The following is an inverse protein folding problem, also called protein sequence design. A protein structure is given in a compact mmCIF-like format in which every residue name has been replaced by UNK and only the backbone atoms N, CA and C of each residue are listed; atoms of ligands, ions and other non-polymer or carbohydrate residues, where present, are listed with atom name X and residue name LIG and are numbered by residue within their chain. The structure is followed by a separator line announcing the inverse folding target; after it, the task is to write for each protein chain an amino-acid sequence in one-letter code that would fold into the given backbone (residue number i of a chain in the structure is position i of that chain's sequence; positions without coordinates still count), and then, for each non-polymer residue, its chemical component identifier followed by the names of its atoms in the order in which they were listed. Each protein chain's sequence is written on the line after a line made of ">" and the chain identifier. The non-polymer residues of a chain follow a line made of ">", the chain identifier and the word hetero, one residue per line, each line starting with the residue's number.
data_IF_517622774331
#
_entry.id   IF_517622774331
#
_cell.length_a   1.000
_cell.length_b   1.000
_cell.length_c   1.000
_cell.angle_alpha   90.00
_cell.angle_beta   90.00
_cell.angle_gamma   90.00
#
_symmetry.space_group_name_H-M   'P 1'
#
loop_
_entity.id
_entity.type
_entity.pdbx_description
1 polymer ?
#
# COMPACT_ATOMS: atom_id res chain seq x y z
N UNK A 1 16.09 8.20 -12.61
CA UNK A 1 14.74 7.90 -12.53
C UNK A 1 14.26 8.15 -10.84
N UNK A 2 13.78 8.75 -10.43
CA UNK A 2 13.14 8.84 -8.96
C UNK A 2 12.29 8.01 -8.11
N UNK A 3 12.29 7.45 -7.27
CA UNK A 3 10.92 6.91 -6.73
C UNK A 3 10.46 7.86 -5.64
N UNK A 4 9.23 8.08 -5.12
CA UNK A 4 9.04 9.07 -3.94
C UNK A 4 8.16 8.62 -3.26
N UNK A 5 7.98 8.14 -1.67
CA UNK A 5 7.08 7.92 -0.75
C UNK A 5 7.29 7.43 0.43
N UNK A 6 6.46 7.09 1.41
CA UNK A 6 6.73 6.34 2.38
C UNK A 6 7.02 5.13 2.85
N UNK A 7 7.93 5.20 2.11
CA UNK A 7 9.10 3.85 1.94
C UNK A 7 10.14 3.48 3.23
N UNK A 8 10.07 2.25 2.87
CA UNK A 8 10.97 2.02 4.21
C UNK A 8 10.45 2.19 5.60
N UNK A 9 9.57 2.62 5.92
CA UNK A 9 8.17 3.12 7.38
C UNK A 9 8.20 2.42 7.79
N UNK A 10 7.78 1.14 7.48
CA UNK A 10 7.81 -0.25 8.54
C UNK A 10 6.34 -1.09 7.77
N UNK A 11 5.76 -0.05 7.43
CA UNK A 11 4.63 -0.08 6.35
C UNK A 11 4.91 -1.48 5.25
N UNK A 12 4.24 -2.60 5.27
CA UNK A 12 5.24 -3.66 3.87
C UNK A 12 4.47 -3.22 3.23
N UNK A 13 2.99 -2.84 3.08
CA UNK A 13 2.18 -2.69 1.90
C UNK A 13 2.91 -1.52 1.14
N UNK A 14 3.82 -0.44 1.53
CA UNK A 14 4.18 0.85 1.05
C UNK A 14 5.57 0.26 -0.29
N UNK A 15 6.55 -0.82 1.03
CA UNK A 15 7.23 -0.88 0.29
C UNK A 15 7.33 -2.35 -0.50
N UNK A 16 5.92 -3.20 -0.65
CA UNK A 16 5.45 -4.15 -1.71
C UNK A 16 5.47 -3.23 -3.09
N UNK A 17 4.70 -2.29 -2.72
CA UNK A 17 4.56 -0.74 -4.19
C UNK A 17 5.76 -0.94 -4.67
N UNK A 18 6.60 -0.11 -3.80
CA UNK A 18 8.22 -0.12 -4.30
C UNK A 18 8.63 -1.06 -4.89
N UNK A 19 8.60 -2.48 -4.62
CA UNK A 19 9.21 -3.35 -5.13
C UNK A 19 8.80 -4.21 -6.34
N UNK A 20 7.38 -3.75 -6.88
CA UNK A 20 6.90 -3.83 -8.20
C UNK A 20 6.83 -2.90 -9.22
N UNK A 21 7.17 -1.46 -8.43
CA UNK A 21 7.90 -0.57 -9.64
C UNK A 21 9.19 -0.79 -9.83
N UNK A 22 9.89 -0.88 -8.88
CA UNK A 22 11.83 -1.51 -9.45
C UNK A 22 11.70 -2.54 -9.93
N UNK A 23 11.06 -3.72 -10.11
CA UNK A 23 10.43 -4.88 -11.06
C UNK A 23 10.63 -4.37 -12.24
N UNK A 24 9.47 -3.62 -12.53
CA UNK A 24 8.87 -2.92 -13.91
C UNK A 24 10.43 -2.01 -14.63
N UNK A 25 10.89 -1.15 -13.48
CA UNK A 25 11.85 -0.53 -13.82
C UNK A 25 12.91 -1.43 -14.42
N UNK A 26 13.42 -2.24 -13.87
CA UNK A 26 14.60 -3.26 -13.60
C UNK A 26 14.57 -3.92 -14.77
N UNK A 27 12.76 -4.37 -15.44
CA UNK A 27 12.62 -4.88 -17.11
C UNK A 27 12.69 -3.91 -18.05
N UNK A 28 12.11 -3.25 -18.06
CA UNK A 28 11.87 -2.32 -19.06
C UNK A 28 12.72 -0.99 -19.03
N UNK A 29 13.47 -0.93 -17.79
CA UNK A 29 14.51 0.40 -18.09
C UNK A 29 16.03 -0.31 -17.16
N UNK A 30 16.80 -1.00 -17.73
CA UNK A 30 17.53 -1.74 -17.26
C UNK A 30 19.08 -1.19 -17.32
N UNK A 31 19.06 0.29 -17.85
CA UNK A 31 20.27 0.93 -17.91
C UNK A 31 19.99 2.17 -17.33
N UNK A 32 18.36 2.69 -16.23
CA UNK A 32 18.08 3.32 -15.37
C UNK A 32 18.94 3.79 -14.31
N UNK A 33 19.45 4.79 -13.71
CA UNK A 33 19.91 5.25 -12.72
C UNK A 33 18.45 5.56 -12.05
N UNK A 34 18.43 4.85 -10.90
CA UNK A 34 17.14 4.59 -9.55
C UNK A 34 17.59 5.33 -8.70
N UNK A 35 17.27 6.21 -7.92
CA UNK A 35 17.10 6.67 -6.29
C UNK A 35 15.53 6.90 -5.66
N UNK A 36 16.07 7.04 -4.40
CA UNK A 36 14.60 7.63 -3.75
C UNK A 36 14.95 8.78 -2.75
N UNK A 37 13.67 9.15 -2.48
CA UNK A 37 13.37 10.07 -2.07
C UNK A 37 12.13 9.88 -0.40
N UNK A 38 12.51 9.27 0.36
CA UNK A 38 11.25 8.49 1.10
C UNK A 38 11.55 8.68 2.73
N UNK A 39 11.03 7.72 3.27
CA UNK A 39 10.71 8.07 4.92
C UNK A 39 11.68 7.47 5.52
N UNK A 40 12.13 6.51 4.99
CA UNK A 40 13.00 5.46 5.91
C UNK A 40 14.44 5.18 4.57
N UNK A 41 15.15 5.95 4.48
CA UNK A 41 16.22 5.58 3.18
C UNK A 41 17.16 5.09 3.66
N UNK A 42 17.09 4.67 5.49
CA UNK A 42 18.66 3.42 5.40
C UNK A 42 17.90 1.93 5.51
N UNK A 43 16.65 1.96 5.27
CA UNK A 43 15.61 0.67 4.97
C UNK A 43 15.73 0.49 3.45
N UNK A 44 15.19 1.44 3.08
CA UNK A 44 15.32 1.40 1.06
C UNK A 44 16.69 0.82 0.29
N UNK A 45 17.70 1.77 1.28
CA UNK A 45 19.29 1.58 0.32
C UNK A 45 19.91 0.21 0.90
N UNK A 46 19.19 -0.62 2.06
CA UNK A 46 20.02 -1.45 2.10
C UNK A 46 19.19 -2.81 1.79
N UNK A 47 17.59 -2.53 1.69
CA UNK A 47 16.88 -3.49 1.18
C UNK A 47 17.03 -3.87 -0.20
N UNK A 48 17.03 -2.65 -1.37
CA UNK A 48 16.87 -2.15 -2.47
C UNK A 48 17.77 -1.98 -3.70
N UNK A 49 19.16 -1.85 -2.67
CA UNK A 49 19.97 -1.24 -3.08
C UNK A 49 20.40 -0.03 -4.17
N UNK A 50 19.27 0.45 -3.67
CA UNK A 50 19.28 2.11 -4.48
C UNK A 50 19.49 3.14 -3.68
N UNK A 51 20.54 4.41 -4.06
CA UNK A 51 20.52 5.55 -2.84
C UNK A 51 19.10 6.30 -2.73
N UNK A 52 19.23 6.23 -0.81
CA UNK A 52 17.95 7.13 -0.94
C UNK A 52 18.43 8.19 0.46
N UNK A 53 17.43 8.94 0.28
CA UNK A 53 17.26 10.38 0.69
C UNK A 53 16.23 10.70 1.58
N UNK A 54 16.13 10.75 2.84
CA UNK A 54 15.17 11.42 3.59
C UNK A 54 14.20 12.41 3.29
N UNK A 55 12.92 12.09 3.62
CA UNK A 55 11.63 12.84 2.75
C UNK A 55 12.02 14.48 3.20
N UNK A 56 11.63 13.81 5.07
CA UNK A 56 11.72 15.55 5.34
C UNK A 56 12.88 16.03 6.18
N UNK A 57 13.73 16.93 6.25
CA UNK A 57 14.87 17.80 6.58
C UNK A 57 14.92 17.32 8.07
N UNK A 58 13.99 18.32 8.97
CA UNK A 58 13.29 18.14 10.19
C UNK A 58 13.52 16.85 11.00
N UNK A 59 13.83 16.37 11.89
CA UNK A 59 13.27 15.11 12.75
C UNK A 59 13.34 15.64 14.06
N UNK A 60 12.06 15.24 14.25
CA UNK A 60 11.27 15.04 15.92
C UNK A 60 12.27 14.69 17.17
N UNK A 61 13.43 14.68 16.63
CA UNK A 61 14.81 14.28 17.85
C UNK A 61 15.18 15.33 18.43
N UNK A 62 15.15 16.78 17.89
CA UNK A 62 15.74 18.19 17.75
C UNK A 62 14.94 18.42 19.36
N UNK A 63 15.54 17.92 20.61
CA UNK A 63 15.34 18.60 21.79
C UNK A 63 15.21 20.06 21.59
N UNK A 64 14.73 20.64 21.73
CA UNK A 64 14.29 22.38 21.50
C UNK A 64 13.42 22.55 23.02
N UNK A 65 14.56 23.31 23.94
CA UNK A 65 13.62 23.95 25.30
C UNK A 65 12.87 24.34 25.08
N UNK A 66 12.02 25.27 24.21
CA UNK A 66 10.79 25.64 24.40
C UNK A 66 9.48 25.31 22.62
N UNK A 67 8.38 25.50 22.92
CA UNK A 67 7.35 25.02 22.17
C UNK A 67 7.37 26.11 21.01
N UNK A 68 8.04 27.37 21.06
CA UNK A 68 7.75 28.36 20.49
C UNK A 68 9.47 28.00 19.45
N UNK A 69 10.60 27.21 19.58
CA UNK A 69 11.59 27.20 19.02
C UNK A 69 11.03 25.78 18.82
N UNK A 70 10.60 24.84 19.07
CA UNK A 70 9.89 23.73 18.03
C UNK A 70 9.19 24.42 16.96
N UNK A 71 8.42 24.89 17.05
CA UNK A 71 7.27 25.33 15.83
C UNK A 71 8.23 26.11 14.86
N UNK A 72 9.52 27.41 15.23
CA UNK A 72 10.19 28.20 14.17
C UNK A 72 11.08 26.75 13.84
N UNK A 73 11.69 25.58 14.10
CA UNK A 73 12.56 24.89 13.73
C UNK A 73 11.81 24.08 12.64
N UNK A 74 10.58 23.33 12.91
CA UNK A 74 9.66 23.11 11.74
C UNK A 74 9.35 23.93 10.59
N UNK A 75 9.09 25.07 11.00
CA UNK A 75 8.47 26.10 9.51
C UNK A 75 9.93 26.18 9.24
N UNK A 76 11.07 26.57 9.70
CA UNK A 76 12.53 26.35 8.97
C UNK A 76 12.83 24.96 7.69
N UNK A 77 11.85 24.31 8.34
CA UNK A 77 12.02 22.48 7.88
C UNK A 77 11.41 22.29 7.41
N UNK A 78 10.36 23.07 6.86
CA UNK A 78 9.55 23.06 5.87
C UNK A 78 9.84 23.71 4.49
N UNK A 79 10.77 25.29 4.81
CA UNK A 79 11.37 26.15 3.81
C UNK A 79 12.66 25.25 3.24
N UNK A 80 13.21 24.26 4.03
CA UNK A 80 14.61 23.60 3.57
C UNK A 80 13.90 22.38 3.05
N UNK A 81 13.00 21.98 3.14
CA UNK A 81 12.21 20.90 2.12
C UNK A 81 11.65 21.31 1.16
N UNK A 82 11.18 22.36 0.55
CA UNK A 82 11.32 23.30 -0.72
C UNK A 82 12.58 23.06 -1.47
N UNK A 83 13.21 23.65 -0.93
CA UNK A 83 14.73 23.52 -1.73
C UNK A 83 15.43 22.37 -2.12
N UNK A 84 14.88 21.57 -1.19
CA UNK A 84 16.11 19.81 -0.98
C UNK A 84 14.93 19.24 -2.22
N UNK A 85 13.36 19.02 -2.10
CA UNK A 85 13.06 18.54 -3.03
C UNK A 85 13.26 19.11 -4.55
N UNK A 86 13.45 20.54 -4.43
CA UNK A 86 13.16 20.88 -6.00
C UNK A 86 14.66 20.69 -6.56
N UNK A 87 15.64 20.42 -5.47
CA UNK A 87 17.19 19.95 -6.20
C UNK A 87 17.16 18.14 -6.89
N UNK A 88 16.43 18.11 -5.67
CA UNK A 88 16.47 16.84 -5.68
C UNK A 88 15.50 16.15 -7.65
N UNK A 89 14.47 16.81 -7.16
CA UNK A 89 13.26 16.78 -8.79
C UNK A 89 14.16 16.97 -9.93
N UNK A 90 14.75 18.05 -9.67
CA UNK A 90 15.95 18.62 -10.87
C UNK A 90 17.01 17.18 -11.42
N UNK A 91 17.00 16.50 -11.08
CA UNK A 91 18.06 15.20 -11.04
C UNK A 91 17.38 14.44 -11.87
N UNK A 92 16.02 13.85 -12.49
CA UNK A 92 15.27 13.35 -12.62
C UNK A 92 14.25 13.65 -13.91
N UNK A 93 14.78 12.46 -14.59
CA UNK A 93 13.71 12.90 -16.09
C UNK A 93 11.84 12.31 -15.28
N UNK A 94 12.14 11.28 -14.93
CA UNK A 94 10.97 10.84 -14.15
C UNK A 94 10.60 10.79 -12.89
N UNK A 95 10.31 10.90 -11.96
CA UNK A 95 9.69 10.28 -10.69
C UNK A 95 8.50 9.82 -10.23
N UNK A 96 8.65 8.25 -9.91
CA UNK A 96 7.64 7.50 -9.57
C UNK A 96 7.04 7.38 -8.30
N UNK A 97 5.56 7.70 -7.91
CA UNK A 97 4.79 7.24 -6.56
C UNK A 97 4.24 6.14 -6.38
N UNK A 98 4.91 5.05 -6.12
CA UNK A 98 4.50 3.95 -6.28
C UNK A 98 3.00 3.56 -5.10
N UNK A 99 1.76 3.15 -5.41
CA UNK A 99 0.98 2.95 -4.88
C UNK A 99 0.63 3.69 -3.64
N UNK A 100 0.50 2.77 -2.32
CA UNK A 100 0.20 3.59 -1.35
C UNK A 100 -1.02 4.11 -1.20
N UNK A 101 -1.66 4.60 -0.08
CA UNK A 101 -2.29 5.16 0.31
C UNK A 101 -2.31 7.20 0.30
N UNK A 102 -1.32 7.70 -0.63
CA UNK A 102 -0.67 9.06 -1.03
C UNK A 102 -2.08 10.23 -0.81
N UNK A 103 -3.04 9.71 -1.38
CA UNK A 103 -4.23 10.54 -1.36
C UNK A 103 -5.32 10.33 -0.55
N UNK A 104 -5.00 9.68 0.52
CA UNK A 104 -5.90 9.34 1.97
C UNK A 104 -5.02 10.58 2.87
N UNK A 105 -6.40 10.85 3.91
CA UNK A 105 -5.80 11.65 4.89
C UNK A 105 -6.13 10.55 6.08
N UNK A 106 -4.97 10.30 6.54
CA UNK A 106 -4.89 9.27 7.79
C UNK A 106 -4.30 10.16 8.33
N UNK A 107 -5.36 9.50 10.46
CA UNK A 107 -4.52 10.22 11.34
C UNK A 107 -3.13 10.06 11.46
N UNK A 108 -2.45 11.43 12.27
CA UNK A 108 -3.57 12.76 12.50
C UNK A 108 -3.17 13.67 11.22
N UNK A 109 -4.20 14.25 10.81
CA UNK A 109 -4.70 15.18 9.32
C UNK A 109 -3.73 16.49 9.75
N UNK A 110 -2.59 16.25 9.11
CA UNK A 110 -1.38 17.04 9.41
C UNK A 110 -1.36 17.59 7.65
N UNK A 111 -1.71 18.83 7.21
CA UNK A 111 -1.71 19.05 5.75
C UNK A 111 -0.61 19.48 5.56
N UNK A 112 0.60 19.55 6.55
CA UNK A 112 2.13 20.15 6.27
C UNK A 112 3.19 18.57 6.51
N UNK A 113 2.51 17.68 6.80
CA UNK A 113 3.46 16.29 6.43
C UNK A 113 3.11 15.74 5.20
N UNK A 114 2.93 14.17 5.13
CA UNK A 114 3.30 13.67 3.37
C UNK A 114 2.18 14.59 2.63
N UNK A 115 0.88 15.08 2.70
CA UNK A 115 -0.18 15.84 1.92
C UNK A 115 1.19 16.97 1.12
N UNK A 116 1.90 18.19 1.80
CA UNK A 116 2.62 18.92 1.47
C UNK A 116 3.63 18.23 0.60
N UNK A 117 4.81 17.71 1.12
CA UNK A 117 5.57 16.78 0.51
C UNK A 117 5.23 16.29 -0.64
N UNK A 118 3.94 15.52 -1.08
CA UNK A 118 3.52 15.62 -2.28
C UNK A 118 3.36 16.45 -3.15
N UNK A 119 2.79 17.50 -2.66
CA UNK A 119 2.84 18.49 -3.36
C UNK A 119 3.74 19.37 -3.72
N UNK A 120 4.75 19.30 -3.18
CA UNK A 120 6.33 19.90 -3.40
C UNK A 120 6.79 19.08 -4.50
N UNK A 121 6.74 17.74 -4.22
CA UNK A 121 7.19 17.13 -5.66
C UNK A 121 6.80 17.37 -6.92
N UNK A 122 5.19 17.41 -6.75
CA UNK A 122 4.12 17.46 -8.13
C UNK A 122 4.45 18.89 -8.44
N UNK A 123 4.68 19.94 -7.67
CA UNK A 123 4.64 21.18 -7.96
C UNK A 123 6.34 21.54 -8.53
N UNK A 124 7.63 21.13 -7.68
CA UNK A 124 8.61 21.19 -8.44
C UNK A 124 8.56 20.00 -10.05
N UNK A 125 8.26 19.19 -10.25
CA UNK A 125 8.50 18.18 -11.37
C UNK A 125 7.40 19.30 -12.49
N UNK A 126 6.05 20.09 -12.49
CA UNK A 126 5.65 20.58 -13.41
C UNK A 126 6.86 22.09 -13.95
N UNK A 127 7.34 22.61 -12.38
CA UNK A 127 8.30 23.82 -12.80
C UNK A 127 9.30 23.18 -13.77
N UNK A 128 9.67 22.22 -13.16
CA UNK A 128 11.02 21.85 -13.83
C UNK A 128 11.59 20.78 -14.99
N UNK A 129 10.14 20.40 -15.18
CA UNK A 129 10.13 19.14 -16.62
C UNK A 129 10.46 18.09 -16.57
N UNK A 130 10.44 18.01 -15.08
CA UNK A 130 10.04 16.31 -14.31
C UNK A 130 8.96 15.41 -14.48
N UNK A 131 8.47 14.41 -15.43
CA UNK A 131 6.94 14.13 -15.26
C UNK A 131 7.01 13.31 -13.92
N UNK A 132 6.12 13.54 -13.27
CA UNK A 132 5.81 13.02 -11.71
C UNK A 132 4.35 12.15 -12.02
N UNK A 133 4.68 10.93 -11.74
CA UNK A 133 3.88 9.97 -11.81
C UNK A 133 3.09 9.43 -10.49
N UNK A 134 1.66 9.50 -10.50
CA UNK A 134 1.01 9.14 -9.32
C UNK A 134 0.40 7.13 -9.48
N UNK A 135 1.05 6.27 -9.33
CA UNK A 135 0.70 4.72 -10.02
C UNK A 135 0.18 4.13 -8.92
N UNK A 136 -0.97 3.71 -9.26
CA UNK A 136 -1.81 2.81 -8.71
C UNK A 136 -1.81 3.05 -7.37
N UNK A 137 -2.50 4.74 -6.98
CA UNK A 137 -2.78 5.04 -5.66
C UNK A 137 -3.91 4.79 -5.36
N UNK A 138 -3.71 4.89 -3.87
CA UNK A 138 -5.38 5.07 -2.73
C UNK A 138 -5.42 6.15 -2.39
N UNK A 139 -7.46 6.37 -2.81
CA UNK A 139 -7.28 7.88 -2.18
C UNK A 139 -8.38 7.76 -1.39
N UNK A 140 -9.14 8.45 -0.37
CA UNK A 140 -10.07 8.58 0.25
C UNK A 140 -11.01 10.29 0.33
N UNK A 141 -11.77 10.19 0.50
CA UNK A 141 -12.52 11.45 0.66
C UNK A 141 -11.80 12.26 2.01
N UNK A 142 -11.13 13.58 1.70
CA UNK A 142 -10.61 14.28 2.53
C UNK A 142 -12.06 15.60 3.03
N UNK A 143 -11.99 15.34 4.55
CA UNK A 143 -12.33 16.97 4.96
C UNK A 143 -12.46 18.25 5.25
N UNK A 144 -10.41 17.88 5.96
CA UNK A 144 -10.13 19.14 6.04
C UNK A 144 -9.23 20.01 4.65
N UNK A 145 -9.40 21.05 4.85
CA UNK A 145 -9.95 21.95 3.71
C UNK A 145 -8.57 22.30 2.78
N UNK A 146 -7.44 22.43 3.80
CA UNK A 146 -6.51 22.44 3.64
C UNK A 146 -5.51 21.53 2.62
N UNK A 147 -6.01 20.34 3.52
CA UNK A 147 -5.16 18.91 3.09
C UNK A 147 -5.77 18.88 1.82
N UNK A 148 -7.02 18.52 1.56
CA UNK A 148 -8.08 18.62 0.22
C UNK A 148 -7.65 19.45 -1.24
N UNK A 149 -6.71 20.87 -0.49
CA UNK A 149 -6.53 21.51 -1.34
C UNK A 149 -4.97 20.87 -1.96
N UNK A 150 -4.79 20.85 -0.78
CA UNK A 150 -2.81 20.18 -1.73
C UNK A 150 -2.92 18.77 -2.00
N UNK A 151 -3.15 17.78 -1.99
CA UNK A 151 -4.19 16.87 -2.46
C UNK A 151 -4.50 16.84 -4.16
N UNK A 152 -5.41 18.06 -4.06
CA UNK A 152 -6.29 18.16 -5.36
C UNK A 152 -4.90 18.84 -6.31
N UNK A 153 -4.72 19.74 -6.07
CA UNK A 153 -3.09 20.04 -6.47
C UNK A 153 -2.27 19.50 -6.94
N UNK A 154 -1.66 18.60 -6.17
CA UNK A 154 -1.03 17.66 -6.48
C UNK A 154 -1.56 16.51 -7.75
N UNK A 155 -2.75 16.11 -7.66
CA UNK A 155 -3.23 15.02 -8.78
C UNK A 155 -3.17 15.80 -10.10
N UNK A 156 -3.53 17.49 -10.00
CA UNK A 156 -3.59 18.02 -10.88
C UNK A 156 -2.34 18.48 -11.91
N UNK A 157 -0.97 18.15 -10.96
CA UNK A 157 0.19 18.68 -11.58
C UNK A 157 0.99 17.26 -12.08
N UNK A 158 0.17 16.83 -11.44
CA UNK A 158 1.11 15.04 -12.29
C UNK A 158 0.62 14.88 -13.54
N UNK A 159 1.75 14.51 -14.26
CA UNK A 159 1.98 14.04 -15.60
C UNK A 159 1.05 12.48 -15.85
N UNK A 160 1.14 11.43 -14.70
CA UNK A 160 0.39 10.32 -15.13
C UNK A 160 -0.59 9.96 -13.76
N UNK A 161 -1.81 9.95 -13.43
CA UNK A 161 -2.35 9.59 -12.36
C UNK A 161 -3.37 8.08 -12.96
N UNK A 162 -3.13 6.97 -12.15
CA UNK A 162 -3.75 5.66 -12.22
C UNK A 162 -4.33 5.59 -10.33
N UNK A 163 -5.43 4.57 -10.15
CA UNK A 163 -5.32 4.22 -8.89
C UNK A 163 -5.64 3.01 -8.77
N UNK A 164 -5.90 2.42 -7.37
CA UNK A 164 -6.09 0.59 -6.81
C UNK A 164 -7.18 0.10 -7.31
N UNK A 165 -7.95 1.20 -7.06
CA UNK A 165 -9.73 1.19 -7.17
C UNK A 165 -10.52 2.17 -7.43
N UNK A 166 -11.88 2.19 -7.64
CA UNK A 166 -12.67 2.68 -8.39
C UNK A 166 -13.50 4.14 -6.83
N UNK A 167 -13.27 3.44 -5.86
CA UNK A 167 -13.63 4.27 -4.92
C UNK A 167 -12.12 5.27 -4.66
N UNK A 168 -11.27 5.11 -5.20
CA UNK A 168 -9.70 6.17 -4.78
C UNK A 168 -9.97 7.39 -6.11
N UNK A 169 -10.09 6.76 -7.30
CA UNK A 169 -10.96 7.37 -8.53
C UNK A 169 -11.84 8.60 -8.16
N UNK A 170 -13.15 8.06 -7.49
CA UNK A 170 -14.60 8.67 -7.59
C UNK A 170 -14.11 9.80 -6.30
N UNK A 171 -13.41 9.36 -5.04
CA UNK A 171 -13.27 10.26 -4.43
C UNK A 171 -12.06 11.82 -4.61
N UNK A 172 -11.09 11.02 -5.57
CA UNK A 172 -10.79 12.13 -6.55
C UNK A 172 -11.42 13.32 -7.38
N UNK A 173 -12.28 12.65 -7.98
CA UNK A 173 -13.34 12.92 -9.03
C UNK A 173 -14.44 14.21 -8.11
N UNK A 174 -14.79 13.45 -6.98
CA UNK A 174 -15.29 14.34 -5.66
C UNK A 174 -14.59 15.87 -5.24
N UNK A 175 -13.43 15.77 -5.70
CA UNK A 175 -12.51 16.68 -5.25
C UNK A 175 -12.12 17.86 -6.07
N UNK A 176 -13.04 17.29 -7.38
CA UNK A 176 -12.94 18.31 -8.47
C UNK A 176 -11.63 17.95 -9.23
N UNK A 177 -11.06 17.07 -9.23
CA UNK A 177 -10.20 16.29 -10.17
C UNK A 177 -10.43 15.84 -11.43
N UNK A 178 -10.04 16.28 -12.85
CA UNK A 178 -10.67 15.60 -13.94
C UNK A 178 -9.91 14.20 -13.75
N UNK A 179 -10.85 13.10 -13.28
CA UNK A 179 -10.08 11.66 -13.46
C UNK A 179 -11.24 10.64 -15.21
N UNK A 180 -11.41 11.29 -15.94
CA UNK A 180 -11.33 10.77 -17.36
C UNK A 180 -10.80 9.90 -17.69
N UNK A 181 -9.76 10.20 -17.77
CA UNK A 181 -8.62 9.53 -18.68
C UNK A 181 -7.90 8.87 -17.71
N UNK A 182 -8.10 8.51 -16.48
CA UNK A 182 -7.09 7.80 -15.44
C UNK A 182 -7.82 6.79 -15.20
N UNK A 183 -6.73 5.36 -15.21
CA UNK A 183 -7.10 4.41 -15.42
C UNK A 183 -7.28 3.78 -13.83
N UNK A 184 -8.01 2.63 -13.55
CA UNK A 184 -8.20 1.58 -12.51
C UNK A 184 -7.95 0.65 -12.70
N UNK A 185 -6.58 0.09 -11.82
CA UNK A 185 -5.94 -1.28 -11.74
C UNK A 185 -5.70 -1.54 -11.02
N UNK A 186 -5.66 -3.32 -10.48
CA UNK A 186 -5.21 -4.08 -9.24
C UNK A 186 -4.44 -3.05 -8.60
N UNK A 187 -4.07 -3.45 -6.92
CA UNK A 187 -2.96 -2.72 -6.52
C UNK A 187 -1.71 -3.48 -7.10
N UNK A 188 -1.04 -2.93 -6.93
CA UNK A 188 0.47 -2.83 -7.70
C UNK A 188 1.19 -4.22 -6.76
N UNK A 189 0.89 -4.39 -5.75
CA UNK A 189 1.36 -5.92 -5.26
C UNK A 189 0.43 -7.25 -5.70
N UNK A 190 0.05 -6.76 -6.29
CA UNK A 190 -0.55 -8.00 -7.55
C UNK A 190 0.49 -8.48 -8.50
N UNK A 191 1.49 -7.53 -8.57
CA UNK A 191 2.77 -7.65 -9.66
C UNK A 191 3.73 -8.53 -9.39
N UNK A 192 3.52 -8.69 -7.53
CA UNK A 192 4.64 -9.19 -7.42
C UNK A 192 4.78 -10.67 -7.66
N UNK A 193 5.82 -11.32 -7.87
CA UNK A 193 5.87 -13.11 -7.76
C UNK A 193 5.05 -13.23 -6.97
N UNK A 194 4.35 -14.55 -6.91
CA UNK A 194 3.57 -15.29 -6.11
C UNK A 194 5.10 -16.52 -5.35
N UNK A 195 5.22 -16.97 -4.13
CA UNK A 195 6.22 -17.63 -3.51
C UNK A 195 5.52 -18.71 -3.94
N UNK A 196 6.43 -20.28 -4.19
CA UNK A 196 6.24 -21.48 -4.18
C UNK A 196 6.69 -21.70 -2.23
N UNK A 197 5.64 -22.49 -1.70
CA UNK A 197 5.27 -22.85 -0.35
C UNK A 197 5.02 -24.66 -0.16
N UNK A 198 5.25 -24.75 0.91
CA UNK A 198 5.09 -26.39 0.87
C UNK A 198 3.93 -26.45 1.53
N UNK A 199 2.73 -27.06 1.28
CA UNK A 199 1.13 -27.06 2.39
C UNK A 199 1.80 -27.53 3.86
N UNK A 200 0.63 -26.53 4.64
CA UNK A 200 1.24 -26.37 5.91
C UNK A 200 -0.51 -27.04 6.98
N UNK A 201 -0.86 -28.36 6.33
CA UNK A 201 -2.20 -28.71 6.48
C UNK A 201 -2.73 -28.14 8.23
N UNK A 202 -4.04 -27.72 8.76
CA UNK A 202 -3.96 -27.54 9.25
C UNK A 202 -3.65 -25.71 10.19
N UNK A 203 -3.36 -25.09 9.27
CA UNK A 203 -2.55 -24.21 9.48
C UNK A 203 -3.66 -22.81 8.96
N UNK A 204 -3.65 -21.69 9.87
CA UNK A 204 -4.53 -20.57 10.22
C UNK A 204 -3.78 -19.60 10.29
N UNK A 205 -4.03 -18.56 8.98
CA UNK A 205 -3.07 -17.83 9.08
C UNK A 205 -4.38 -16.56 9.62
N UNK A 206 -3.55 -15.37 10.84
CA UNK A 206 -4.67 -14.43 11.16
C UNK A 206 -3.72 -13.23 11.47
N UNK A 207 -4.33 -12.37 10.59
CA UNK A 207 -3.64 -10.82 10.08
C UNK A 207 -4.30 -10.05 11.01
N UNK A 208 -3.69 -9.56 12.14
CA UNK A 208 -4.11 -8.46 12.71
C UNK A 208 -3.85 -7.37 12.59
N UNK A 209 -4.35 -6.34 13.61
CA UNK A 209 -4.27 -4.88 13.27
C UNK A 209 -4.39 -4.19 14.39
N UNK A 210 -3.92 -3.28 14.67
CA UNK A 210 -3.71 -2.46 16.05
C UNK A 210 -4.83 -1.29 15.38
N UNK A 211 -6.22 -1.84 16.04
CA UNK A 211 -7.80 -1.20 15.41
C UNK A 211 -8.11 -0.44 16.41
N UNK A 212 -8.42 0.99 16.10
CA UNK A 212 -9.08 2.34 16.94
C UNK A 212 -10.11 2.42 16.39
N UNK A 213 -10.42 2.02 14.82
CA UNK A 213 -11.85 2.37 13.92
C UNK A 213 -11.07 3.22 12.99
N UNK A 214 -12.23 4.28 12.81
CA UNK A 214 -11.69 5.54 11.90
C UNK A 214 -11.82 7.06 12.39
N UNK A 215 -11.79 7.89 11.20
CA UNK A 215 -11.95 8.97 12.13
C UNK A 215 -12.68 9.65 12.52
N UNK A 216 -14.19 9.20 11.95
CA UNK A 216 -15.11 9.35 13.09
C UNK A 216 -15.37 8.67 14.71
N UNK A 217 -14.21 7.87 14.97
CA UNK A 217 -14.57 6.88 15.46
C UNK A 217 -13.84 7.11 16.85
N UNK A 218 -13.21 8.62 16.77
CA UNK A 218 -12.15 8.82 18.21
C UNK A 218 -12.52 8.82 19.47
N UNK A 219 -13.96 9.21 20.12
CA UNK A 219 -14.82 9.29 21.28
C UNK A 219 -14.78 7.50 21.27
N UNK A 220 -14.44 6.52 20.39
CA UNK A 220 -14.93 5.09 20.71
C UNK A 220 -13.95 4.38 20.75
N UNK A 221 -12.53 5.26 20.57
CA UNK A 221 -11.60 4.04 20.19
C UNK A 221 -10.63 3.12 20.89
N UNK A 222 -10.43 3.00 22.53
CA UNK A 222 -10.28 2.08 23.48
C UNK A 222 -11.69 1.57 23.13
N UNK A 223 -12.76 1.06 23.15
CA UNK A 223 -14.09 0.48 23.16
C UNK A 223 -13.50 -0.37 21.74
N UNK A 224 -13.44 0.07 20.75
CA UNK A 224 -13.39 -0.48 19.09
C UNK A 224 -12.32 -1.11 19.98
N UNK A 225 -11.22 -0.67 19.99
CA UNK A 225 -9.84 -1.84 20.30
C UNK A 225 -10.42 -2.73 20.68
N UNK A 226 -10.68 -3.07 22.02
CA UNK A 226 -10.54 -4.07 22.71
C UNK A 226 -12.08 -4.85 22.27
N UNK A 227 -13.30 -4.70 21.69
CA UNK A 227 -13.71 -5.26 21.05
C UNK A 227 -13.21 -6.02 20.09
N UNK A 228 -12.34 -5.38 19.15
CA UNK A 228 -11.93 -5.92 18.02
C UNK A 228 -10.72 -7.36 18.80
N UNK A 229 -10.18 -6.60 20.06
CA UNK A 229 -9.04 -7.50 20.35
C UNK A 229 -9.48 -8.81 20.98
N UNK A 230 -11.15 -8.47 21.96
CA UNK A 230 -11.63 -9.79 22.37
C UNK A 230 -12.26 -10.46 21.64
N UNK A 231 -12.83 -10.35 20.62
CA UNK A 231 -13.58 -10.64 19.53
C UNK A 231 -12.22 -11.83 18.43
N UNK A 232 -10.96 -11.30 18.36
CA UNK A 232 -10.57 -11.80 17.81
C UNK A 232 -9.52 -12.90 18.40
N UNK A 233 -9.00 -12.40 19.84
CA UNK A 233 -8.50 -13.33 20.81
C UNK A 233 -9.65 -14.85 20.98
N UNK A 234 -10.87 -14.50 20.87
CA UNK A 234 -12.54 -15.37 21.33
C UNK A 234 -12.11 -16.37 19.85
N UNK A 235 -11.96 -15.48 19.01
CA UNK A 235 -11.97 -16.61 17.36
C UNK A 235 -10.46 -17.23 17.65
N UNK A 236 -9.41 -17.05 17.50
CA UNK A 236 -7.96 -17.70 18.06
C UNK A 236 -8.11 -19.14 18.41
N UNK A 237 -8.68 -19.43 19.92
CA UNK A 237 -9.50 -20.00 21.02
C UNK A 237 -9.86 -20.84 20.27
N UNK A 238 -10.66 -20.35 19.60
CA UNK A 238 -11.80 -21.41 19.17
C UNK A 238 -11.12 -21.83 17.85
N UNK A 239 -10.13 -21.79 17.20
CA UNK A 239 -9.34 -22.80 16.31
C UNK A 239 -8.64 -23.24 17.04
N UNK A 240 -7.75 -23.00 18.33
CA UNK A 240 -6.76 -23.92 19.19
C UNK A 240 -7.80 -24.97 19.48
N UNK A 241 -8.95 -24.85 19.85
CA UNK A 241 -9.88 -25.82 20.60
C UNK A 241 -10.16 -26.76 19.34
N UNK A 242 -10.11 -26.47 18.30
CA UNK A 242 -10.35 -27.52 17.11
C UNK A 242 -9.37 -27.50 16.56
N UNK A 243 -8.01 -28.02 17.42
CA UNK A 243 -6.86 -28.65 16.94
C UNK A 243 -6.17 -27.69 15.92
N UNK A 244 -6.31 -26.44 15.41
CA UNK A 244 -5.68 -25.58 14.14
C UNK A 244 -4.44 -25.27 14.73
N UNK A 245 -3.40 -24.90 13.90
CA UNK A 245 -2.39 -24.17 14.11
C UNK A 245 -2.67 -22.75 13.69
N UNK A 246 -2.28 -21.90 14.51
CA UNK A 246 -2.89 -20.39 14.20
C UNK A 246 -1.34 -19.60 14.39
N UNK A 247 -1.09 -18.81 13.06
CA UNK A 247 0.34 -18.53 12.40
C UNK A 247 -0.62 -16.81 12.54
N UNK A 248 -0.08 -15.73 13.66
CA UNK A 248 -0.32 -14.54 13.76
C UNK A 248 0.32 -13.70 12.61
N UNK A 249 -0.10 -12.78 12.15
CA UNK A 249 0.47 -11.58 11.26
C UNK A 249 0.30 -10.43 11.43
N UNK A 250 1.60 -9.32 11.63
CA UNK A 250 1.33 -8.17 11.19
C UNK A 250 1.32 -7.68 9.72
N UNK A 251 1.21 -6.53 9.76
CA UNK A 251 1.07 -5.42 7.84
C UNK A 251 1.85 -4.35 8.60
N UNK A 252 2.12 -4.21 9.45
CA UNK A 252 2.65 -2.62 10.10
C UNK A 252 3.50 -2.64 11.48
N UNK A 253 4.56 -1.85 11.87
CA UNK A 253 5.34 -3.12 13.03
C UNK A 253 4.59 -1.95 13.83
N UNK A 254 3.38 -1.05 14.16
CA UNK A 254 2.29 -1.17 15.69
C UNK A 254 1.93 -2.14 16.06
N UNK A 255 1.33 -2.94 14.84
CA UNK A 255 0.17 -4.38 15.25
C UNK A 255 0.95 -5.00 16.25
N UNK A 256 2.21 -5.29 16.83
CA UNK A 256 3.30 -6.12 17.21
C UNK A 256 2.12 -6.01 19.02
N UNK A 257 1.57 -4.94 19.05
CA UNK A 257 0.83 -5.46 20.11
C UNK A 257 0.02 -5.90 20.71
N UNK A 258 -1.01 -5.50 19.79
CA UNK A 258 -2.11 -7.20 19.46
C UNK A 258 -1.79 -8.44 19.24
N UNK A 259 -0.82 -8.98 18.54
CA UNK A 259 0.01 -10.03 18.44
C UNK A 259 0.80 -10.36 20.13
N UNK A 260 1.41 -9.65 20.45
CA UNK A 260 1.69 -9.60 22.07
C UNK A 260 0.16 -10.19 23.37
N UNK A 261 -0.83 -9.69 22.87
CA UNK A 261 -1.99 -9.39 24.07
C UNK A 261 -2.31 -10.53 23.25
N UNK A 262 -2.50 -11.44 22.42
CA UNK A 262 -3.24 -12.57 21.92
C UNK A 262 -2.41 -13.40 22.22
N UNK A 263 -1.09 -13.29 21.96
CA UNK A 263 -0.25 -14.67 22.77
C UNK A 263 -0.51 -15.01 23.89
N UNK A 264 -0.82 -13.85 24.65
CA UNK A 264 -0.56 -13.86 26.07
C UNK A 264 -1.87 -14.50 26.93
N UNK A 265 -2.72 -14.06 25.91
CA UNK A 265 -4.45 -14.23 26.72
C UNK A 265 -4.85 -15.86 26.15
N UNK A 266 -4.00 -16.41 25.12
CA UNK A 266 -4.37 -18.02 24.66
C UNK A 266 -3.43 -18.92 25.07
N UNK A 267 -2.50 -18.43 25.40
CA UNK A 267 -1.40 -19.04 26.19
C UNK A 267 -1.15 -20.88 25.42
N UNK A 268 -1.13 -20.75 24.24
CA UNK A 268 -1.12 -22.57 23.69
C UNK A 268 0.21 -22.25 22.48
N UNK A 269 1.02 -23.77 22.17
CA UNK A 269 2.09 -24.06 21.99
C UNK A 269 1.56 -24.11 20.29
N UNK A 270 0.01 -24.00 19.75
CA UNK A 270 -0.23 -24.12 18.61
C UNK A 270 0.01 -22.79 18.00
N UNK A 271 -0.32 -21.69 18.45
CA UNK A 271 -0.40 -19.80 18.24
C UNK A 271 1.16 -19.57 18.30
N UNK A 272 1.49 -19.19 16.88
CA UNK A 272 3.27 -18.63 16.97
C UNK A 272 2.58 -17.64 15.81
N UNK A 273 3.66 -16.77 16.61
CA UNK A 273 3.91 -15.27 15.47
C UNK A 273 4.69 -14.99 14.74
N UNK A 274 4.66 -14.59 13.91
CA UNK A 274 5.56 -14.57 11.95
C UNK A 274 6.31 -13.44 12.37
N UNK A 275 7.28 -13.92 11.77
CA UNK A 275 8.65 -13.09 12.01
C UNK A 275 8.90 -12.87 10.05
N UNK A 276 7.86 -12.35 9.37
CA UNK A 276 7.64 -11.71 7.68
C UNK A 276 7.83 -10.45 8.10
N UNK A 277 9.16 -10.30 7.33
CA UNK A 277 9.52 -8.96 7.07
C UNK A 277 9.14 -8.16 5.74
N UNK A 278 8.65 -9.04 4.96
CA UNK A 278 8.25 -8.51 3.62
C UNK A 278 6.65 -9.34 2.90
N UNK A 279 6.58 -8.47 2.02
CA UNK A 279 5.00 -8.69 1.39
C UNK A 279 5.08 -10.70 0.61
N UNK A 280 6.54 -10.84 0.35
CA UNK A 280 6.80 -12.20 0.23
C UNK A 280 6.67 -12.75 1.33
N UNK A 281 7.33 -12.71 2.13
CA UNK A 281 7.71 -13.25 3.28
C UNK A 281 5.85 -13.81 3.99
N UNK A 282 4.89 -12.78 3.68
CA UNK A 282 3.34 -12.79 4.34
C UNK A 282 3.22 -13.82 3.16
N UNK A 283 3.34 -13.41 1.77
CA UNK A 283 2.49 -14.55 0.87
C UNK A 283 3.15 -15.82 1.04
N UNK A 284 4.40 -16.02 1.25
CA UNK A 284 4.70 -17.51 1.53
C UNK A 284 4.07 -18.29 2.78
N UNK A 285 3.88 -17.62 3.94
CA UNK A 285 3.25 -18.17 4.89
C UNK A 285 1.87 -18.76 4.55
N UNK A 286 1.09 -16.97 3.85
CA UNK A 286 -0.28 -17.65 3.38
C UNK A 286 -0.40 -18.42 2.19
N UNK A 287 0.27 -18.76 1.14
CA UNK A 287 0.40 -19.85 0.62
C UNK A 287 0.75 -21.10 0.68
N UNK A 288 0.89 -21.37 2.29
CA UNK A 288 1.22 -22.71 2.62
C UNK A 288 -0.37 -22.45 3.62
N UNK A 289 -0.46 -21.69 3.99
CA UNK A 289 -1.82 -22.19 5.56
C UNK A 289 -3.40 -22.57 4.24
N UNK A 290 -4.17 -23.58 4.95
CA UNK A 290 -5.53 -23.89 4.41
C UNK A 290 -5.91 -22.44 4.19
N UNK A 291 -6.11 -21.52 5.34
CA UNK A 291 -7.21 -20.62 5.16
C UNK A 291 -6.50 -19.00 5.46
N UNK A 292 -6.76 -18.05 5.36
CA UNK A 292 -6.46 -16.70 5.88
C UNK A 292 -7.73 -16.04 6.81
N UNK A 293 -7.47 -15.07 7.58
CA UNK A 293 -8.37 -14.41 8.05
C UNK A 293 -7.55 -12.99 8.42
N UNK A 294 -8.10 -11.89 7.82
CA UNK A 294 -7.04 -10.59 7.58
C UNK A 294 -7.59 -9.52 7.83
N UNK A 295 -7.26 -8.47 8.53
CA UNK A 295 -7.86 -7.13 8.91
C UNK A 295 -7.13 -6.34 8.29
N UNK A 296 -5.43 -5.99 7.77
CA UNK A 296 -4.50 -5.59 6.90
C UNK A 296 -5.09 -5.26 5.70
N UNK A 297 -5.47 -4.25 4.92
CA UNK A 297 -5.70 -4.22 3.84
C UNK A 297 -4.35 -4.82 2.54
N UNK A 298 -3.04 -5.08 3.12
CA UNK A 298 -2.12 -5.67 1.96
C UNK A 298 -1.96 -7.17 2.66
N UNK A 299 -2.09 -7.53 3.71
CA UNK A 299 -2.28 -9.02 4.33
C UNK A 299 -4.01 -9.53 3.50
N UNK A 300 -4.95 -8.87 3.48
CA UNK A 300 -5.61 -9.25 2.18
C UNK A 300 -5.13 -9.85 0.73
N UNK A 301 -4.66 -8.44 0.79
CA UNK A 301 -3.64 -8.16 -1.06
C UNK A 301 -2.83 -9.79 -0.65
N UNK A 302 -2.43 -9.97 0.12
CA UNK A 302 -1.05 -10.96 -0.24
C UNK A 302 -2.11 -12.69 -0.38
N UNK A 303 -2.78 -12.38 0.50
CA UNK A 303 -3.65 -14.08 0.81
C UNK A 303 -4.27 -14.12 -0.46
N UNK A 304 -5.11 -13.00 -1.19
CA UNK A 304 -5.76 -12.99 -2.07
C UNK A 304 -4.80 -13.20 -3.54
N UNK A 305 -3.66 -12.78 -3.07
CA UNK A 305 -2.65 -12.83 -4.61
C UNK A 305 -2.22 -14.16 -4.63
N UNK A 306 -1.90 -14.79 -3.32
CA UNK A 306 -1.50 -16.11 -2.78
C UNK A 306 -2.01 -17.23 -3.34
N UNK A 307 -3.35 -17.26 -3.54
CA UNK A 307 -4.69 -17.88 -3.81
C UNK A 307 -5.45 -18.86 -2.67
N UNK A 308 -4.62 -18.11 -1.66
CA UNK A 308 -5.70 -18.45 -0.16
C UNK A 308 -6.93 -18.33 0.07
N UNK A 309 -8.06 -19.23 0.32
CA UNK A 309 -9.18 -19.08 1.06
C UNK A 309 -8.92 -17.90 1.78
N UNK A 310 -9.51 -16.62 1.96
CA UNK A 310 -9.31 -15.47 2.77
C UNK A 310 -10.77 -14.67 3.05
N UNK A 311 -11.05 -14.31 4.38
CA UNK A 311 -11.82 -13.89 5.12
C UNK A 311 -11.45 -12.93 5.56
N UNK A 312 -12.23 -11.65 5.35
CA UNK A 312 -11.80 -10.19 5.49
C UNK A 312 -12.73 -9.51 7.12
N UNK A 313 -11.56 -9.23 7.76
CA UNK A 313 -12.13 -8.36 9.33
C UNK A 313 -12.51 -6.72 8.47
N UNK A 314 -13.10 -6.57 8.10
CA UNK A 314 -13.47 -5.36 7.51
C UNK A 314 -13.58 -3.94 8.23
N UNK A 315 -12.54 -3.11 7.99
CA UNK A 315 -12.37 -1.89 8.82
C UNK A 315 -12.62 -0.82 7.61
N UNK A 316 -12.98 -0.64 6.56
CA UNK A 316 -13.17 0.12 5.25
C UNK A 316 -13.58 -0.56 3.73
N UNK A 317 -14.70 0.19 3.67
CA UNK A 317 -15.10 0.08 2.15
C UNK A 317 -14.17 -0.28 0.84
N UNK A 318 -12.49 -0.05 1.38
CA UNK A 318 -11.74 -0.42 0.11
C UNK A 318 -11.63 -1.84 0.60
N UNK A 319 -11.56 -2.93 1.56
CA UNK A 319 -11.08 -3.79 1.93
C UNK A 319 -12.54 -4.94 1.38
N UNK A 320 -13.91 -4.02 1.51
CA UNK A 320 -14.99 -4.89 0.71
C UNK A 320 -14.98 -5.10 -0.91
N UNK A 321 -15.15 -3.90 -1.16
CA UNK A 321 -14.45 -3.54 -2.76
C UNK A 321 -13.82 -4.74 -3.17
N UNK A 322 -12.35 -4.65 -2.71
CA UNK A 322 -11.39 -5.76 -2.98
C UNK A 322 -11.26 -7.13 -2.61
N UNK A 323 -12.20 -7.65 -2.03
CA UNK A 323 -13.10 -9.03 -1.69
C UNK A 323 -13.76 -8.90 -2.40
N UNK A 324 -15.14 -8.37 -2.74
CA UNK A 324 -16.39 -8.06 -3.91
C UNK A 324 -15.43 -8.61 -5.05
N UNK A 325 -14.52 -7.76 -5.34
CA UNK A 325 -13.39 -7.92 -7.11
C UNK A 325 -12.81 -9.32 -7.08
N UNK A 326 -12.51 -9.80 -5.79
CA UNK A 326 -11.71 -11.15 -5.55
C UNK A 326 -12.70 -12.51 -5.80
N UNK A 327 -14.27 -12.07 -5.56
CA UNK A 327 -15.16 -13.03 -5.67
C UNK A 327 -15.69 -13.89 -4.44
N UNK A 328 -14.94 -12.68 -3.55
CA UNK A 328 -14.93 -13.07 -1.89
C UNK A 328 -15.85 -12.36 -1.01
N UNK A 329 -17.01 -11.44 -1.53
CA UNK A 329 -17.66 -10.57 -1.03
C UNK A 329 -18.37 -10.91 0.30
N UNK A 330 -18.61 -12.20 0.53
CA UNK A 330 -19.90 -12.88 1.03
C UNK A 330 -18.83 -13.13 2.62
N UNK A 331 -17.53 -13.29 2.56
CA UNK A 331 -16.40 -13.28 3.69
C UNK A 331 -15.81 -11.88 4.21
N UNK A 332 -16.65 -11.22 4.49
CA UNK A 332 -16.69 -9.97 4.92
C UNK A 332 -17.24 -9.72 6.23
N UNK A 333 -16.55 -9.52 7.72
CA UNK A 333 -16.72 -9.38 8.83
C UNK A 333 -16.84 -8.27 9.61
N UNK A 334 -17.40 -7.78 10.00
CA UNK A 334 -17.22 -5.71 10.28
C UNK A 334 -16.07 -6.10 11.60
N UNK A 335 -14.73 -5.60 10.99
CA UNK A 335 -13.81 -5.09 12.63
C UNK A 335 -13.82 -4.55 13.52
N UNK A 336 -15.33 -3.42 13.57
CA UNK A 336 -15.53 -2.73 14.61
C UNK A 336 -16.47 -3.42 15.70
N UNK A 337 -16.83 -4.64 15.47
CA UNK A 337 -17.61 -5.25 16.23
C UNK A 337 -17.05 -6.98 16.00
N UNK A 338 -16.21 -7.45 16.23
CA UNK A 338 -16.01 -9.03 15.92
C UNK A 338 -16.65 -9.99 16.79
N UNK A 339 -17.87 -10.62 16.32
CA UNK A 339 -18.63 -11.67 16.66
C UNK A 339 -17.86 -12.69 16.63
N UNK A 340 -17.30 -13.68 17.19
CA UNK A 340 -16.58 -14.71 17.33
C UNK A 340 -17.20 -16.20 16.98
N UNK A 341 -18.20 -16.08 17.22
CA UNK A 341 -19.34 -17.02 16.71
C UNK A 341 -19.55 -17.07 14.89
N UNK A 342 -20.20 -16.03 14.96
CA UNK A 342 -20.26 -15.71 13.55
C UNK A 342 -19.25 -15.58 12.44
N UNK A 343 -17.98 -15.31 12.95
CA UNK A 343 -16.60 -15.35 12.56
C UNK A 343 -16.37 -16.76 12.26
N UNK A 344 -16.32 -17.34 13.31
CA UNK A 344 -16.29 -19.30 13.14
C UNK A 344 -17.08 -19.59 12.07
N UNK A 345 -18.18 -18.96 12.43
CA UNK A 345 -19.65 -19.76 11.29
C UNK A 345 -19.01 -19.45 9.90
N UNK A 346 -18.76 -18.30 9.31
CA UNK A 346 -17.93 -17.94 7.96
C UNK A 346 -16.81 -18.56 7.73
N UNK A 347 -15.81 -18.81 8.52
CA UNK A 347 -14.87 -19.52 8.59
C UNK A 347 -14.80 -20.80 7.95
N UNK A 348 -16.31 -21.86 8.48
CA UNK A 348 -16.26 -22.92 8.48
C UNK A 348 -16.99 -23.01 7.19
N UNK A 349 -17.63 -22.36 7.13
CA UNK A 349 -18.11 -21.64 5.77
C UNK A 349 -17.27 -21.82 4.37
N UNK A 350 -16.13 -20.58 4.30
CA UNK A 350 -15.26 -20.53 3.83
C UNK A 350 -14.31 -21.99 3.30
N UNK A 351 -13.66 -22.40 4.61
CA UNK A 351 -13.16 -23.91 4.30
C UNK A 351 -14.21 -25.10 3.44
N UNK A 352 -15.58 -25.49 3.47
CA UNK A 352 -16.42 -25.81 3.22
C UNK A 352 -16.31 -25.71 1.64
N UNK A 353 -15.74 -24.11 1.02
CA UNK A 353 -15.69 -24.09 -0.37
C UNK A 353 -14.47 -23.40 -0.96
N UNK A 354 -13.73 -24.26 -0.11
CA UNK A 354 -12.01 -23.76 -0.12
C UNK A 354 -11.50 -24.12 -2.12
N UNK A 355 -11.85 -25.48 -2.11
CA UNK A 355 -11.84 -25.51 -3.66
C UNK A 355 -11.79 -24.89 -4.54
N UNK A 356 -13.29 -24.32 -4.52
CA UNK A 356 -13.99 -23.64 -6.08
C UNK A 356 -13.37 -21.63 -5.37
N UNK A 357 -13.39 -21.79 -4.18
CA UNK A 357 -12.51 -20.21 -3.65
C UNK A 357 -11.23 -20.36 -4.23
N UNK A 358 -10.35 -21.37 -4.27
CA UNK A 358 -8.58 -21.26 -4.85
C UNK A 358 -8.97 -21.06 -6.81
N UNK A 359 -9.78 -21.63 -7.38
CA UNK A 359 -10.31 -21.54 -8.95
C UNK A 359 -10.53 -20.56 -9.26
N UNK A 360 -11.71 -19.46 -8.26
CA UNK A 360 -12.00 -18.26 -8.43
C UNK A 360 -10.82 -17.54 -7.97
N UNK A 361 -9.94 -17.54 -7.24
CA UNK A 361 -8.58 -16.53 -7.01
C UNK A 361 -7.80 -17.01 -7.87
N UNK A 362 -7.81 -18.09 -9.11
CA UNK A 362 -6.61 -18.35 -10.01
C UNK A 362 -7.19 -17.34 -11.27
N UNK A 363 -8.39 -17.58 -11.62
CA UNK A 363 -8.96 -16.54 -12.45
C UNK A 363 -8.59 -15.40 -12.23
N UNK A 364 -8.98 -14.98 -11.06
CA UNK A 364 -9.21 -13.51 -10.91
C UNK A 364 -7.56 -13.06 -10.41
N UNK A 365 -6.46 -13.51 -10.22
CA UNK A 365 -5.13 -13.40 -10.04
C UNK A 365 -4.14 -13.52 -11.70
N UNK A 366 -5.19 -13.83 -12.33
CA UNK A 366 -4.66 -13.98 -13.48
C UNK A 366 -4.95 -12.82 -14.70
N UNK A 367 -6.36 -12.35 -14.16
CA UNK A 367 -7.09 -10.90 -14.69
C UNK A 367 -6.39 -9.93 -14.25
N UNK A 368 -6.19 -9.72 -12.73
CA UNK A 368 -5.13 -8.56 -12.37
C UNK A 368 -3.66 -8.61 -13.04
N UNK A 369 -3.23 -9.73 -12.90
CA UNK A 369 -1.83 -9.89 -14.34
C UNK A 369 -1.71 -8.74 -15.69
N UNK A 370 -2.71 -9.69 -16.08
CA UNK A 370 -3.19 -8.85 -17.40
C UNK A 370 -3.60 -7.04 -17.19
N UNK A 371 -4.39 -6.90 -16.39
CA UNK A 371 -4.69 -5.62 -15.94
C UNK A 371 -3.46 -4.52 -15.41
N UNK A 372 -2.18 -4.96 -14.78
CA UNK A 372 -1.10 -4.68 -14.45
C UNK A 372 -0.26 -3.91 -15.46
N UNK A 373 0.05 -5.55 -16.53
CA UNK A 373 0.71 -5.52 -17.54
C UNK A 373 0.01 -4.20 -18.39
N UNK A 374 -0.97 -4.26 -18.72
CA UNK A 374 -1.77 -3.12 -19.36
C UNK A 374 -1.31 -1.38 -18.72
N UNK A 375 -1.44 -1.20 -17.11
CA UNK A 375 -0.91 -0.14 -16.62
C UNK A 375 0.49 -0.09 -17.26
N UNK A 376 1.41 -1.05 -17.04
CA UNK A 376 2.84 -0.47 -17.06
C UNK A 376 3.19 -0.25 -18.60
N UNK A 377 2.35 -1.00 -19.72
CA UNK A 377 2.24 -0.25 -21.28
C UNK A 377 1.66 0.76 -21.22
N UNK A 378 0.52 1.96 -20.37
CA UNK A 378 0.19 2.33 -20.49
C UNK A 378 1.43 3.64 -20.08
N UNK A 379 2.01 3.09 -18.79
CA UNK A 379 2.82 4.23 -17.97
C UNK A 379 4.32 4.69 -18.73
N UNK A 380 4.41 3.57 -19.71
CA UNK A 380 6.03 3.82 -20.37
C UNK A 380 5.70 4.44 -21.66
N UNK A 381 4.37 3.95 -22.33
CA UNK A 381 4.01 5.49 -23.40
C UNK A 381 3.82 6.82 -22.78
N UNK A 382 3.09 6.62 -21.46
CA UNK A 382 2.55 8.46 -21.34
C UNK A 382 4.47 8.97 -20.51
N UNK A 383 5.21 8.17 -20.20
CA UNK A 383 6.13 8.79 -19.62
C UNK A 383 7.32 8.58 -20.43
N UNK A 384 7.92 7.93 -21.13
CA UNK A 384 8.83 7.58 -21.78
C UNK A 384 8.29 7.82 -23.86
N UNK A 385 8.33 8.58 -24.14
CA UNK A 385 7.39 8.98 -25.51
C UNK A 385 8.79 8.89 -26.42
N UNK A 386 8.48 7.42 -27.30
CA UNK A 386 9.65 7.12 -28.20
C UNK A 386 10.04 8.66 -28.97
N UNK A 387 11.29 9.00 -28.61
CA UNK A 387 11.79 9.91 -30.02
C UNK A 387 11.23 9.83 -31.19
N UNK A 388 10.24 11.07 -32.02
CA UNK A 388 10.46 10.80 -33.16
C UNK A 388 11.23 10.32 -33.58
N UNK A 389 11.56 9.07 -34.30
CA UNK A 389 12.65 8.39 -35.31
C UNK A 389 13.14 9.59 -36.78
N UNK A 390 14.09 9.42 -36.46
CA UNK A 390 15.00 10.51 -37.76
C UNK A 390 14.53 10.04 -39.01
N UNK A 391 13.87 10.51 -39.74
CA UNK A 391 13.68 10.00 -40.69
C UNK A 391 15.15 9.85 -41.27
N UNK A 392 15.54 8.61 -42.03
CA UNK A 392 16.79 8.73 -43.00
C UNK A 392 16.65 9.90 -43.95
N UNK A 393 16.97 10.49 -44.01
CA UNK A 393 17.64 12.10 -45.53
C UNK A 393 17.92 11.00 -46.28
N UNK A 394 16.62 11.20 -47.29
CA UNK A 394 16.23 10.88 -48.68
C UNK A 394 17.39 11.36 -49.46
N UNK A 395 18.40 9.89 -49.97
CA UNK A 395 19.30 10.54 -50.93
C UNK A 395 19.43 11.23 -52.38
N UNK A 396 20.20 12.21 -52.06
CA UNK A 396 20.34 13.16 -52.89
C UNK A 396 19.91 12.13 -54.64
N UNK A 397 19.39 12.10 -55.19
CA UNK A 397 19.60 11.92 -57.17
C UNK A 397 20.92 13.15 -57.41
N UNK A 398 22.16 12.45 -58.22
CA UNK A 398 22.56 12.76 -58.79
C UNK A 398 22.16 12.59 -60.01
N UNK A 399 21.67 13.64 -60.63
CA UNK A 399 21.73 13.45 -62.24
C UNK A 399 22.78 13.60 -62.86
N UNK A 400 23.25 12.46 -63.56
CA UNK A 400 23.96 12.44 -65.19
C UNK A 400 23.45 11.08 -65.76
#
# INVERSE_FOLDING_TARGET
>A
MGVFGLLGSGNLGNDGSLEAVLGYLRAEHPRAAVDALCGGPEVVASRYGIPATRLHWYRGEYRTASRLGAIAGKGLGKLVDVFRTAAWVRRHDVVIVPGMGVLEATLPLRPWGFPYSLFLLCASGRLLGTRVALVGVGAAPIRDRPTRALVRLSARLAAYRSYRDTLSRDAMRATGVDTARDGVYPDLAFALPTPSAAPSPGTVCVGVMDFHGGNDDRARAEEIHRRYLDGTTAFVRALVADGRTVRLLTGDACDASVVEAILDAVDSPLVTASAAASLADLMKEMAAADTVVATRYHNLVCALKAGTPTLALSYAAKSDALMERMGLGAYCHPARDVDADRLLDQFRSLEKHAAETRRTLADRNEEAARQLDRQFADLTTTLFPSSPSTRPSTARRENR
#
